data_IF_308046570579
#
_entry.id   IF_308046570579
#
_cell.length_a   1.000
_cell.length_b   1.000
_cell.length_c   1.000
_cell.angle_alpha   90.00
_cell.angle_beta   90.00
_cell.angle_gamma   90.00
#
_symmetry.space_group_name_H-M   'P 1'
#
loop_
_entity.id
_entity.type
_entity.pdbx_description
1 polymer ?
#
# COMPACT_ATOMS: atom_id res chain seq x y z
N UNK A 1 21.87 -8.21 32.41
CA UNK A 1 23.81 -7.96 32.26
C UNK A 1 23.96 -9.46 31.03
N UNK A 2 23.64 -8.95 30.11
CA UNK A 2 23.29 -10.35 28.87
C UNK A 2 24.72 -10.92 29.10
N UNK A 3 25.05 -12.46 28.48
CA UNK A 3 25.73 -13.14 28.49
C UNK A 3 25.94 -13.19 26.80
N UNK A 4 26.80 -12.74 26.37
CA UNK A 4 26.90 -12.63 24.67
C UNK A 4 27.78 -14.19 24.28
N UNK A 5 27.36 -15.03 22.97
CA UNK A 5 27.97 -15.90 22.72
C UNK A 5 29.08 -15.29 22.11
N UNK A 6 30.34 -16.33 22.22
CA UNK A 6 31.43 -15.84 21.45
C UNK A 6 31.46 -16.29 19.68
N UNK A 7 30.24 -17.12 19.53
CA UNK A 7 29.61 -17.10 18.03
C UNK A 7 28.75 -15.78 17.61
N UNK A 8 28.41 -15.06 16.66
CA UNK A 8 28.17 -14.67 16.07
C UNK A 8 28.26 -14.00 14.14
N UNK A 9 26.93 -13.21 13.60
CA UNK A 9 27.83 -13.22 12.45
C UNK A 9 28.77 -12.14 12.06
N UNK A 10 29.74 -12.79 11.29
CA UNK A 10 30.90 -11.38 11.08
C UNK A 10 32.69 -11.98 11.65
N UNK A 11 33.46 -11.45 11.51
CA UNK A 11 34.82 -11.60 11.68
C UNK A 11 35.08 -11.07 13.08
N UNK A 12 35.21 -9.68 13.29
CA UNK A 12 35.19 -9.12 14.17
C UNK A 12 35.43 -9.12 15.72
N UNK A 13 35.20 -8.98 17.20
CA UNK A 13 35.04 -8.96 18.29
C UNK A 13 33.68 -8.56 18.30
N UNK A 14 33.13 -7.97 17.07
CA UNK A 14 31.49 -8.14 17.67
C UNK A 14 30.82 -8.35 16.28
N UNK A 15 29.67 -8.83 15.94
CA UNK A 15 28.99 -8.88 14.82
C UNK A 15 29.40 -8.17 13.74
N UNK A 16 29.14 -8.38 12.39
CA UNK A 16 29.07 -7.23 11.55
C UNK A 16 27.98 -6.23 11.31
N UNK A 17 27.83 -5.24 11.61
CA UNK A 17 27.11 -4.59 11.00
C UNK A 17 26.68 -4.13 9.95
N UNK A 18 25.25 -4.25 9.44
CA UNK A 18 24.91 -4.00 8.30
C UNK A 18 25.30 -5.36 7.43
N UNK A 19 25.39 -6.39 8.31
CA UNK A 19 25.81 -7.80 7.55
C UNK A 19 24.17 -8.57 6.53
N UNK A 20 24.47 -9.05 6.18
CA UNK A 20 23.44 -9.88 5.48
C UNK A 20 23.24 -11.30 5.67
N UNK A 21 22.45 -11.74 6.84
CA UNK A 21 22.19 -13.30 6.87
C UNK A 21 21.03 -14.19 5.94
N UNK A 22 21.41 -14.83 5.18
CA UNK A 22 20.65 -15.44 4.76
C UNK A 22 19.44 -16.77 5.24
N UNK A 23 18.29 -17.37 5.20
CA UNK A 23 18.09 -17.98 6.13
C UNK A 23 16.69 -18.26 4.94
N UNK A 24 15.99 -19.59 5.63
CA UNK A 24 15.42 -20.36 4.74
C UNK A 24 14.33 -21.69 6.07
N UNK A 25 13.20 -22.03 5.01
CA UNK A 25 12.42 -23.04 5.78
C UNK A 25 12.84 -24.01 4.75
N UNK A 26 13.60 -25.06 5.92
CA UNK A 26 14.21 -26.41 5.36
C UNK A 26 13.36 -27.61 4.40
N UNK A 27 13.36 -27.95 3.53
CA UNK A 27 12.95 -28.78 2.79
C UNK A 27 13.79 -30.07 2.34
N UNK A 28 14.62 -30.34 3.45
CA UNK A 28 15.03 -31.35 3.60
C UNK A 28 15.98 -31.23 4.60
N UNK A 29 16.19 -32.60 5.17
CA UNK A 29 17.04 -32.84 6.57
C UNK A 29 18.38 -31.55 6.61
N UNK A 30 18.69 -31.31 7.72
CA UNK A 30 19.66 -30.08 8.55
C UNK A 30 21.21 -31.25 8.39
N UNK A 31 22.48 -30.95 7.94
CA UNK A 31 23.48 -31.19 8.46
C UNK A 31 23.68 -31.35 10.70
N UNK A 32 23.10 -30.39 10.91
CA UNK A 32 22.80 -30.36 12.64
C UNK A 32 22.11 -31.14 13.10
N UNK A 33 20.90 -30.81 12.52
CA UNK A 33 19.44 -31.13 13.14
C UNK A 33 18.89 -32.05 11.96
N UNK A 34 18.00 -33.44 11.88
CA UNK A 34 18.04 -33.98 11.30
C UNK A 34 16.45 -33.38 11.36
N UNK A 35 15.50 -32.80 10.83
CA UNK A 35 14.72 -32.39 10.48
C UNK A 35 13.62 -33.17 10.21
N UNK A 36 12.55 -33.44 11.32
CA UNK A 36 11.68 -34.62 11.39
C UNK A 36 10.84 -34.40 10.71
N UNK A 37 10.41 -32.75 9.87
CA UNK A 37 9.16 -32.31 8.71
C UNK A 37 9.23 -31.15 8.76
N UNK A 38 8.72 -30.71 8.01
CA UNK A 38 8.66 -28.60 7.13
C UNK A 38 7.64 -28.15 7.53
N UNK A 39 8.16 -26.66 7.96
CA UNK A 39 7.12 -25.58 8.44
C UNK A 39 6.61 -25.22 6.87
N UNK A 40 5.20 -25.79 6.82
CA UNK A 40 4.28 -25.59 5.48
C UNK A 40 3.29 -24.90 5.98
N UNK A 41 3.06 -24.98 6.88
CA UNK A 41 1.64 -24.01 7.51
C UNK A 41 1.95 -22.58 7.10
N UNK A 42 1.28 -21.44 6.64
CA UNK A 42 1.44 -20.19 6.49
C UNK A 42 1.54 -19.43 7.65
N UNK A 43 1.05 -20.09 8.95
CA UNK A 43 0.60 -19.14 9.86
C UNK A 43 1.51 -19.22 11.01
N UNK A 44 2.36 -20.34 10.35
CA UNK A 44 3.91 -20.38 11.15
C UNK A 44 4.82 -20.05 10.86
N UNK A 45 4.65 -19.48 9.53
CA UNK A 45 5.73 -18.97 8.71
C UNK A 45 5.92 -17.45 8.80
N UNK A 46 4.55 -17.07 8.81
CA UNK A 46 4.30 -15.56 8.71
C UNK A 46 5.21 -14.86 10.55
N UNK A 47 4.81 -15.65 11.64
CA UNK A 47 5.14 -15.63 12.40
C UNK A 47 7.03 -16.24 12.80
N UNK A 48 7.24 -16.66 12.23
CA UNK A 48 8.74 -16.50 11.92
C UNK A 48 9.75 -15.40 10.91
N UNK A 49 8.78 -15.32 9.96
CA UNK A 49 9.49 -14.26 9.53
C UNK A 49 8.98 -12.86 10.47
N UNK A 50 7.95 -12.79 11.74
CA UNK A 50 7.86 -11.78 12.02
C UNK A 50 9.45 -11.30 13.30
N UNK A 51 9.55 -13.10 13.42
CA UNK A 51 10.71 -13.19 14.60
C UNK A 51 11.37 -12.51 13.86
N UNK A 52 12.20 -12.65 12.90
CA UNK A 52 13.19 -12.36 12.07
C UNK A 52 13.46 -10.66 12.12
N UNK A 53 12.16 -10.06 11.63
CA UNK A 53 11.93 -8.79 11.69
C UNK A 53 11.92 -8.28 13.36
N UNK A 54 11.74 -8.93 14.29
CA UNK A 54 11.60 -8.33 15.89
C UNK A 54 13.24 -8.03 16.24
N UNK A 55 14.26 -8.70 15.76
CA UNK A 55 15.45 -8.90 15.11
C UNK A 55 16.03 -7.61 14.63
N UNK A 56 15.70 -7.23 13.95
CA UNK A 56 16.24 -6.47 12.19
C UNK A 56 15.55 -4.64 12.67
N UNK A 57 14.52 -4.67 13.41
CA UNK A 57 13.95 -3.60 14.11
C UNK A 57 14.78 -2.76 14.62
N UNK A 58 15.63 -3.71 15.69
CA UNK A 58 16.30 -3.09 16.74
C UNK A 58 18.08 -3.43 16.78
N UNK A 59 18.78 -3.87 15.74
CA UNK A 59 19.59 -4.49 15.38
C UNK A 59 20.32 -3.91 14.09
N UNK A 60 20.85 -3.50 13.66
CA UNK A 60 21.90 -3.58 12.29
C UNK A 60 22.35 -4.76 11.57
N UNK A 61 21.35 -5.59 11.38
CA UNK A 61 21.67 -6.86 10.65
C UNK A 61 20.30 -7.55 10.19
N UNK A 62 20.51 -7.62 8.91
CA UNK A 62 19.30 -7.84 7.53
C UNK A 62 19.58 -9.43 7.83
N UNK A 63 18.03 -9.58 7.63
CA UNK A 63 17.56 -11.13 7.49
C UNK A 63 16.97 -11.34 5.82
N UNK A 64 17.54 -11.93 5.01
CA UNK A 64 16.87 -12.52 3.67
C UNK A 64 16.72 -13.79 3.58
N UNK A 65 14.72 -13.97 3.55
CA UNK A 65 14.39 -15.30 3.07
C UNK A 65 14.86 -16.01 1.69
N UNK A 66 15.47 -16.57 1.79
CA UNK A 66 16.01 -17.40 0.25
C UNK A 66 14.99 -18.31 -0.11
N UNK A 67 15.71 -19.27 -1.31
CA UNK A 67 15.12 -20.97 -1.68
C UNK A 67 16.11 -21.61 -0.29
N UNK A 68 15.57 -22.70 0.23
CA UNK A 68 16.74 -23.95 1.17
C UNK A 68 17.58 -24.06 0.43
N UNK A 69 18.71 -24.09 -0.08
CA UNK A 69 20.40 -24.34 -0.63
C UNK A 69 21.20 -24.21 -0.65
N UNK A 70 22.15 -24.32 -1.21
CA UNK A 70 23.73 -23.90 -0.69
C UNK A 70 23.85 -22.51 -0.41
N UNK A 71 22.82 -20.94 -0.34
CA UNK A 71 23.07 -19.93 -0.22
C UNK A 71 22.82 -19.78 1.13
N UNK A 72 22.09 -20.50 1.89
CA UNK A 72 21.07 -20.20 3.10
C UNK A 72 22.74 -20.38 4.38
N UNK A 73 22.32 -19.96 5.34
CA UNK A 73 22.77 -19.51 6.61
C UNK A 73 21.95 -19.76 7.47
N UNK A 74 20.62 -19.86 7.98
CA UNK A 74 19.87 -20.22 9.00
C UNK A 74 18.51 -20.76 8.35
N UNK A 75 18.61 -22.36 8.76
CA UNK A 75 17.38 -22.94 8.38
C UNK A 75 16.46 -23.39 9.40
N UNK A 76 15.22 -23.31 9.43
CA UNK A 76 14.27 -23.61 10.36
C UNK A 76 13.34 -24.79 9.73
N UNK A 77 13.08 -25.98 10.71
CA UNK A 77 11.99 -27.20 10.64
C UNK A 77 11.99 -27.49 12.07
N UNK A 78 10.77 -28.54 11.59
CA UNK A 78 10.15 -29.51 12.96
C UNK A 78 11.11 -30.42 13.03
N UNK A 79 10.84 -30.71 14.30
CA UNK A 79 11.35 -31.94 14.93
C UNK A 79 10.54 -32.90 16.18
N UNK A 80 11.07 -33.60 16.14
CA UNK A 80 10.83 -35.05 17.21
C UNK A 80 11.88 -34.39 18.24
N UNK A 81 11.68 -33.92 19.84
CA UNK A 81 12.27 -33.62 20.73
C UNK A 81 12.35 -34.56 21.80
N UNK A 82 11.50 -34.09 22.49
CA UNK A 82 11.38 -35.01 23.97
C UNK A 82 9.64 -35.17 24.10
N UNK A 83 9.06 -34.40 23.17
CA UNK A 83 7.48 -34.72 23.29
C UNK A 83 6.66 -34.02 24.23
N UNK A 84 5.56 -33.53 24.31
CA UNK A 84 4.77 -32.09 25.08
C UNK A 84 5.46 -32.18 26.51
N UNK A 85 5.78 -30.75 26.48
CA UNK A 85 5.82 -29.72 27.97
C UNK A 85 7.45 -30.28 28.08
N UNK A 86 8.00 -29.97 27.09
CA UNK A 86 9.74 -30.55 27.74
C UNK A 86 10.24 -29.21 26.70
N UNK A 87 11.13 -29.46 25.34
CA UNK A 87 12.27 -28.75 25.24
C UNK A 87 11.37 -28.08 24.02
N UNK A 88 10.60 -26.94 23.94
CA UNK A 88 10.32 -25.91 22.97
C UNK A 88 10.76 -26.11 21.66
N UNK A 89 12.25 -25.50 21.59
CA UNK A 89 12.85 -25.33 20.83
C UNK A 89 13.93 -25.62 20.90
N UNK A 90 14.98 -25.47 19.97
CA UNK A 90 16.50 -25.12 19.71
C UNK A 90 17.31 -25.19 18.75
N UNK A 91 18.22 -24.27 18.96
CA UNK A 91 19.03 -23.46 17.95
C UNK A 91 20.41 -24.88 18.04
N UNK A 92 21.40 -25.02 17.11
CA UNK A 92 22.44 -25.17 16.56
C UNK A 92 22.97 -24.16 16.08
N UNK A 93 24.52 -23.96 16.08
CA UNK A 93 25.45 -23.34 15.11
C UNK A 93 26.62 -23.99 14.65
N UNK A 94 26.91 -23.68 13.57
CA UNK A 94 28.35 -24.23 12.97
C UNK A 94 29.28 -22.64 12.46
N UNK A 95 30.33 -22.90 13.36
CA UNK A 95 31.58 -21.84 13.20
C UNK A 95 32.72 -21.96 12.62
N UNK A 96 33.37 -21.23 12.14
CA UNK A 96 35.28 -21.47 11.91
C UNK A 96 35.65 -19.99 13.16
N UNK A 97 37.11 -20.29 13.31
CA UNK A 97 38.16 -19.41 14.06
C UNK A 97 38.00 -18.39 13.21
N UNK A 98 38.02 -16.81 13.33
CA UNK A 98 38.82 -15.91 12.83
C UNK A 98 40.08 -15.40 13.49
N UNK A 99 40.40 -15.99 14.69
CA UNK A 99 41.38 -15.47 15.72
C UNK A 99 41.43 -16.47 16.59
N UNK A 100 43.17 -16.71 17.12
CA UNK A 100 43.12 -17.36 18.58
C UNK A 100 41.71 -17.77 19.45
N UNK A 101 41.01 -16.95 19.52
CA UNK A 101 40.05 -16.66 20.57
C UNK A 101 38.46 -16.23 19.75
N UNK A 102 38.50 -15.76 18.97
CA UNK A 102 36.76 -15.72 18.65
C UNK A 102 36.89 -16.12 17.27
N UNK A 103 35.58 -16.59 17.00
CA UNK A 103 34.43 -17.37 16.04
C UNK A 103 33.63 -16.62 15.24
N UNK A 104 33.32 -17.34 13.81
CA UNK A 104 32.23 -16.57 13.09
C UNK A 104 31.62 -17.90 13.03
N UNK A 105 30.40 -17.47 13.44
CA UNK A 105 28.92 -18.42 12.68
C UNK A 105 29.32 -18.62 11.26
N UNK A 106 28.79 -19.49 10.13
CA UNK A 106 28.81 -19.86 9.18
C UNK A 106 27.54 -20.36 8.79
N UNK A 107 27.16 -21.03 9.72
CA UNK A 107 25.64 -21.75 9.12
C UNK A 107 24.78 -21.79 10.87
N UNK A 108 23.46 -21.98 11.16
CA UNK A 108 22.93 -21.88 11.86
C UNK A 108 21.31 -23.01 11.46
N UNK A 109 21.00 -23.85 12.66
CA UNK A 109 19.75 -24.55 12.21
C UNK A 109 18.76 -24.20 13.51
N UNK A 110 17.78 -24.06 13.44
CA UNK A 110 16.87 -23.88 14.45
C UNK A 110 15.34 -25.13 14.23
N UNK A 111 15.11 -25.52 14.94
CA UNK A 111 13.98 -27.07 15.49
C UNK A 111 13.24 -26.32 16.12
N UNK A 112 11.81 -26.92 16.18
CA UNK A 112 10.78 -26.22 16.89
C UNK A 112 10.14 -27.94 16.89
N UNK A 113 10.39 -28.74 18.56
CA UNK A 113 9.21 -29.59 18.73
C UNK A 113 7.72 -29.41 18.09
N UNK A 114 7.41 -30.15 17.25
CA UNK A 114 5.95 -30.69 16.89
C UNK A 114 5.15 -31.16 17.77
N UNK A 115 5.45 -31.88 18.54
CA UNK A 115 5.05 -32.41 20.04
C UNK A 115 4.01 -31.27 20.78
N UNK A 116 4.29 -29.62 20.69
CA UNK A 116 4.26 -28.88 21.62
C UNK A 116 2.73 -28.43 21.12
N UNK A 117 1.70 -27.92 22.05
CA UNK A 117 0.20 -27.50 21.37
C UNK A 117 0.50 -26.14 21.89
N UNK A 118 0.82 -25.94 19.96
CA UNK A 118 1.41 -24.02 19.27
C UNK A 118 0.33 -23.89 19.02
N UNK A 119 0.10 -22.56 19.98
CA UNK A 119 -0.64 -21.35 18.91
C UNK A 119 0.13 -20.13 18.24
N UNK A 120 -0.26 -19.56 17.23
CA UNK A 120 0.18 -18.25 16.38
C UNK A 120 -0.22 -17.09 16.72
N UNK A 121 -1.10 -17.27 18.34
CA UNK A 121 -1.74 -15.87 18.58
C UNK A 121 -1.00 -15.57 20.37
N UNK A 122 -0.52 -14.43 20.49
CA UNK A 122 -0.45 -14.21 22.02
C UNK A 122 -1.20 -14.17 23.33
N UNK A 123 -2.41 -14.82 23.31
CA UNK A 123 -3.71 -15.22 23.91
C UNK A 123 -3.66 -16.46 23.82
N UNK A 124 -3.03 -17.35 24.74
CA UNK A 124 -3.04 -18.58 24.85
C UNK A 124 -3.73 -18.62 26.37
N UNK A 125 -4.52 -20.51 25.84
CA UNK A 125 -5.59 -20.51 26.99
C UNK A 125 -4.38 -21.45 27.88
N UNK A 126 -4.54 -22.04 29.41
CA UNK A 126 -3.34 -22.35 29.75
C UNK A 126 -2.87 -23.84 29.28
N UNK A 127 -1.72 -24.15 29.08
CA UNK A 127 -1.14 -25.29 28.02
C UNK A 127 -0.78 -25.19 26.65
N UNK A 128 -0.72 -24.32 25.99
CA UNK A 128 -0.91 -23.40 24.97
C UNK A 128 0.18 -22.65 25.20
N UNK A 129 1.45 -22.80 24.06
CA UNK A 129 2.42 -22.25 23.66
C UNK A 129 2.47 -21.64 22.55
N UNK A 130 3.00 -20.16 22.94
CA UNK A 130 3.25 -18.81 21.73
C UNK A 130 4.14 -19.39 21.02
N UNK A 131 4.11 -19.55 19.71
CA UNK A 131 4.81 -19.92 18.81
C UNK A 131 6.04 -18.73 18.42
N UNK A 132 5.18 -17.26 18.54
CA UNK A 132 5.96 -16.36 18.17
C UNK A 132 7.19 -16.46 19.05
N UNK A 133 7.03 -15.82 20.28
CA UNK A 133 7.56 -16.40 21.90
C UNK A 133 9.07 -17.15 21.15
N UNK A 134 8.65 -18.05 21.60
CA UNK A 134 9.54 -19.23 20.88
C UNK A 134 10.77 -19.40 19.91
N UNK A 135 9.80 -18.49 18.69
CA UNK A 135 10.99 -18.40 17.34
C UNK A 135 11.43 -17.33 17.89
N UNK A 136 11.26 -16.21 18.37
CA UNK A 136 12.22 -14.67 18.97
C UNK A 136 13.45 -15.50 19.74
N UNK A 137 13.03 -16.07 20.41
CA UNK A 137 13.95 -16.81 21.38
C UNK A 137 15.12 -18.03 20.47
N UNK A 138 14.63 -18.63 19.67
CA UNK A 138 15.91 -19.61 19.38
C UNK A 138 16.13 -18.85 18.06
N UNK A 139 15.87 -17.83 17.17
CA UNK A 139 16.51 -17.05 16.27
C UNK A 139 17.66 -15.84 17.45
N UNK A 140 17.30 -15.79 18.62
CA UNK A 140 18.39 -14.91 19.54
C UNK A 140 19.35 -15.95 19.39
N UNK A 141 19.43 -17.01 19.32
CA UNK A 141 20.29 -17.85 19.81
C UNK A 141 21.21 -17.67 18.26
N UNK A 142 20.60 -18.35 17.05
CA UNK A 142 20.85 -18.52 15.98
C UNK A 142 21.56 -16.99 15.79
N UNK A 143 21.66 -15.93 16.35
CA UNK A 143 22.37 -14.66 15.65
C UNK A 143 23.40 -14.66 17.13
N UNK A 144 23.42 -14.90 18.27
CA UNK A 144 24.52 -15.22 19.24
C UNK A 144 24.87 -14.68 20.35
N UNK A 145 23.39 -14.54 20.68
CA UNK A 145 22.79 -14.41 22.13
C UNK A 145 22.28 -15.71 23.17
N UNK A 146 23.16 -15.49 24.30
CA UNK A 146 23.12 -16.44 24.91
C UNK A 146 21.90 -16.33 26.10
N UNK A 147 21.28 -17.64 26.64
CA UNK A 147 20.39 -17.29 27.40
C UNK A 147 20.47 -16.38 28.95
N UNK A 148 19.74 -15.31 29.64
CA UNK A 148 19.52 -14.71 30.20
C UNK A 148 19.22 -15.37 31.80
N UNK A 149 19.16 -14.64 33.13
CA UNK A 149 18.65 -14.84 34.19
C UNK A 149 17.50 -13.81 34.24
N UNK A 150 16.90 -13.28 33.64
CA UNK A 150 16.07 -11.72 33.08
C UNK A 150 14.65 -12.39 32.59
N UNK A 151 13.84 -12.32 33.52
CA UNK A 151 12.60 -12.96 33.25
C UNK A 151 11.74 -12.01 31.95
N UNK A 152 11.99 -10.92 32.37
CA UNK A 152 11.64 -9.62 31.30
C UNK A 152 12.59 -9.19 30.12
N UNK A 153 12.73 -10.32 29.52
CA UNK A 153 13.94 -10.91 28.61
C UNK A 153 13.63 -11.96 27.74
N UNK A 154 13.24 -12.09 25.90
CA UNK A 154 12.79 -13.14 25.52
C UNK A 154 14.18 -14.34 25.46
N UNK A 155 15.03 -14.17 25.60
CA UNK A 155 16.00 -14.99 26.17
C UNK A 155 16.33 -15.70 27.21
N UNK A 156 14.89 -15.51 28.51
CA UNK A 156 15.37 -16.37 29.36
C UNK A 156 14.84 -17.99 29.47
N UNK A 157 15.25 -18.66 29.97
CA UNK A 157 15.37 -20.12 29.49
C UNK A 157 13.91 -20.65 29.91
N UNK A 158 13.48 -19.70 30.74
CA UNK A 158 11.82 -20.62 31.49
C UNK A 158 10.62 -19.82 30.58
N UNK A 159 9.55 -19.50 31.40
CA UNK A 159 8.15 -19.14 30.78
C UNK A 159 8.46 -17.87 30.01
N UNK A 160 8.33 -17.70 28.87
CA UNK A 160 7.96 -16.39 27.95
C UNK A 160 6.30 -16.04 27.51
N UNK A 161 5.43 -16.63 28.46
CA UNK A 161 4.26 -16.79 27.66
C UNK A 161 3.37 -15.20 27.72
N UNK A 162 4.15 -14.14 29.43
CA UNK A 162 4.00 -13.06 29.01
C UNK A 162 4.59 -11.95 28.12
N UNK A 163 5.18 -12.39 27.23
CA UNK A 163 6.60 -11.43 26.73
C UNK A 163 5.42 -11.67 25.18
N UNK A 164 5.76 -10.01 25.12
CA UNK A 164 4.86 -9.98 23.38
C UNK A 164 5.84 -8.99 22.83
N UNK A 165 7.11 -9.20 22.73
CA UNK A 165 8.26 -8.58 22.00
C UNK A 165 9.46 -8.87 22.78
N UNK A 166 10.78 -8.05 22.19
CA UNK A 166 11.65 -7.73 22.54
C UNK A 166 11.77 -6.42 23.76
N UNK A 167 12.48 -6.84 25.13
CA UNK A 167 12.66 -6.46 26.29
C UNK A 167 13.80 -5.43 26.15
N UNK A 168 13.71 -4.49 26.53
CA UNK A 168 15.26 -3.53 27.10
C UNK A 168 16.64 -3.92 26.71
N UNK A 169 16.58 -5.60 27.86
CA UNK A 169 17.60 -6.21 27.80
C UNK A 169 17.93 -7.04 26.61
N UNK A 170 17.43 -7.51 25.91
CA UNK A 170 17.26 -8.24 24.29
C UNK A 170 17.68 -7.09 23.34
N UNK A 171 17.39 -5.89 23.48
CA UNK A 171 17.94 -4.60 22.79
C UNK A 171 19.29 -4.29 22.92
N UNK A 172 19.65 -4.47 24.11
CA UNK A 172 20.73 -3.88 24.48
C UNK A 172 21.90 -5.24 23.67
N UNK A 173 21.53 -6.74 24.53
CA UNK A 173 22.22 -7.69 23.94
C UNK A 173 22.55 -7.65 22.56
N UNK A 174 21.74 -7.99 21.90
CA UNK A 174 21.63 -7.93 20.18
C UNK A 174 22.56 -6.33 19.56
N UNK A 175 22.45 -5.35 20.28
CA UNK A 175 23.14 -4.15 19.76
C UNK A 175 24.35 -4.05 20.05
N UNK A 176 24.98 -4.89 21.26
CA UNK A 176 26.00 -5.18 21.38
C UNK A 176 27.33 -5.81 20.77
N UNK A 177 26.54 -6.64 19.88
CA UNK A 177 27.13 -7.47 18.66
C UNK A 177 26.89 -6.84 17.48
N UNK A 178 25.72 -5.85 16.88
CA UNK A 178 25.24 -5.85 15.36
C UNK A 178 25.46 -4.04 15.19
N UNK A 179 25.37 -3.58 16.42
CA UNK A 179 24.55 -2.05 16.63
C UNK A 179 23.55 -2.17 16.79
N UNK A 180 23.23 -0.79 16.99
CA UNK A 180 21.60 -0.24 16.80
C UNK A 180 21.19 -0.67 15.40
N UNK A 181 20.18 -0.83 15.20
CA UNK A 181 19.42 -0.64 13.56
C UNK A 181 19.85 0.52 13.48
N UNK A 182 19.91 0.70 11.77
CA UNK A 182 20.56 2.08 11.34
C UNK A 182 19.58 1.47 9.96
N UNK A 183 18.13 1.98 9.49
CA UNK A 183 17.34 2.57 8.35
C UNK A 183 18.85 3.04 7.60
N UNK A 184 18.92 3.13 5.91
CA UNK A 184 19.62 3.64 5.59
C UNK A 184 19.71 5.06 5.42
N UNK A 185 20.36 5.75 6.06
CA UNK A 185 20.26 6.99 6.58
C UNK A 185 20.54 7.66 5.15
N UNK A 186 19.41 8.62 4.80
CA UNK A 186 19.28 9.25 3.57
C UNK A 186 20.40 10.83 3.86
N UNK A 187 20.96 11.07 2.69
CA UNK A 187 21.93 12.51 2.58
C UNK A 187 21.25 13.56 2.18
N UNK A 188 21.89 14.56 2.16
CA UNK A 188 21.60 15.69 1.13
C UNK A 188 21.91 15.93 -0.41
N UNK A 189 21.30 14.88 -0.51
CA UNK A 189 22.54 14.26 -2.16
C UNK A 189 20.94 12.98 -2.96
N UNK A 190 20.93 12.99 -3.80
CA UNK A 190 19.86 12.11 -4.60
C UNK A 190 20.36 10.61 -3.92
N UNK A 191 19.63 10.01 -3.42
CA UNK A 191 19.81 8.58 -2.78
C UNK A 191 19.26 7.18 -3.25
N UNK A 192 19.38 6.04 -3.29
CA UNK A 192 18.61 5.11 -3.72
C UNK A 192 18.70 3.76 -2.92
N UNK A 193 17.79 3.66 -2.49
CA UNK A 193 17.42 2.51 -1.11
C UNK A 193 16.64 0.96 -2.11
N UNK A 194 16.70 0.40 -1.10
CA UNK A 194 16.00 -1.27 -1.59
C UNK A 194 15.30 -1.24 -0.53
N UNK A 195 13.85 -1.62 -0.80
CA UNK A 195 13.11 -1.42 0.51
C UNK A 195 13.63 -2.80 1.15
N UNK A 196 13.07 -3.26 2.35
CA UNK A 196 13.41 -4.44 3.41
C UNK A 196 12.20 -5.10 3.84
N UNK A 197 11.98 -6.16 4.48
CA UNK A 197 10.92 -6.59 4.84
C UNK A 197 10.26 -5.93 6.13
N UNK A 198 9.39 -5.73 6.14
CA UNK A 198 8.75 -5.20 7.49
C UNK A 198 7.95 -3.86 7.02
N UNK A 199 7.65 -3.51 7.81
CA UNK A 199 7.02 -2.14 7.88
C UNK A 199 7.84 -1.16 8.50
N UNK A 200 8.93 -0.39 7.21
CA UNK A 200 9.72 0.97 7.78
C UNK A 200 9.37 2.09 7.42
N UNK A 201 10.16 3.20 7.92
CA UNK A 201 10.59 4.61 7.59
C UNK A 201 11.31 4.64 6.85
N UNK A 202 11.36 5.03 5.40
CA UNK A 202 12.23 5.68 4.29
C UNK A 202 12.44 7.11 4.67
N UNK A 203 13.44 7.82 5.17
CA UNK A 203 13.42 9.28 4.84
C UNK A 203 14.70 9.66 3.96
N UNK A 204 14.43 9.82 2.54
CA UNK A 204 15.41 10.66 1.77
C UNK A 204 15.82 11.92 2.14
N UNK A 205 15.58 12.71 3.34
CA UNK A 205 16.56 13.87 3.06
C UNK A 205 16.01 14.69 2.34
N UNK A 206 17.03 15.26 1.45
CA UNK A 206 16.89 16.28 0.41
C UNK A 206 17.12 16.09 -0.56
N UNK A 207 17.43 16.59 -1.91
CA UNK A 207 17.93 15.52 -2.79
C UNK A 207 16.63 14.92 -3.71
N UNK A 208 16.96 14.52 -5.05
CA UNK A 208 15.59 13.64 -5.68
C UNK A 208 15.88 12.11 -5.45
N UNK A 209 15.32 11.38 -4.38
CA UNK A 209 15.69 9.93 -3.62
C UNK A 209 14.53 9.15 -4.71
N UNK A 210 14.90 7.85 -4.68
CA UNK A 210 14.59 6.55 -5.23
C UNK A 210 14.32 5.52 -4.40
N UNK A 211 12.95 4.98 -3.21
CA UNK A 211 12.92 3.82 -3.16
C UNK A 211 12.48 2.43 -4.18
N UNK A 212 13.91 1.31 -4.68
CA UNK A 212 13.71 0.39 -5.79
C UNK A 212 12.86 -0.87 -4.84
N UNK A 213 11.38 -1.42 -4.71
CA UNK A 213 11.03 -2.07 -4.47
C UNK A 213 10.90 -3.80 -4.87
N UNK A 214 10.89 -4.32 -4.33
CA UNK A 214 11.03 -5.89 -4.92
C UNK A 214 10.24 -6.82 -5.81
N UNK A 215 9.06 -5.63 -6.32
CA UNK A 215 7.95 -6.42 -7.11
C UNK A 215 7.15 -5.41 -7.94
N UNK A 216 6.23 -6.33 -8.61
CA UNK A 216 5.95 -5.79 -9.70
C UNK A 216 5.00 -4.64 -9.02
N UNK A 217 4.42 -3.23 -10.00
CA UNK A 217 3.74 -2.46 -9.64
C UNK A 217 2.31 -2.38 -9.03
N UNK A 218 1.91 -3.59 -9.92
CA UNK A 218 0.41 -4.09 -9.80
C UNK A 218 -0.13 -5.05 -8.50
N UNK A 219 1.53 -5.30 -7.29
CA UNK A 219 1.03 -6.14 -6.66
C UNK A 219 1.29 -4.92 -5.29
N UNK A 220 1.10 -3.53 -5.70
CA UNK A 220 1.46 -2.52 -4.21
C UNK A 220 0.33 -1.59 -4.46
N UNK A 221 0.07 -1.03 -3.16
CA UNK A 221 -0.89 -0.17 -2.85
C UNK A 221 0.18 1.38 -2.48
N UNK A 222 -0.13 2.59 -2.78
CA UNK A 222 -0.10 3.85 -2.82
C UNK A 222 -0.82 4.40 -1.90
N UNK A 223 -0.98 4.47 -0.77
CA UNK A 223 -1.75 5.34 0.33
C UNK A 223 -1.48 7.30 0.06
N UNK A 224 -1.82 7.87 0.05
CA UNK A 224 -1.64 9.41 0.22
C UNK A 224 -3.32 9.69 0.95
N UNK A 225 -2.07 10.42 2.17
CA UNK A 225 -3.02 11.19 3.21
C UNK A 225 -2.03 12.72 3.18
N UNK A 226 -2.77 13.80 3.59
CA UNK A 226 -2.48 15.31 4.35
C UNK A 226 -0.58 14.85 4.10
N UNK A 227 -0.19 13.90 5.48
CA UNK A 227 0.74 13.90 6.59
C UNK A 227 1.51 12.49 6.24
N UNK A 228 1.26 11.74 5.29
CA UNK A 228 1.94 10.47 5.43
C UNK A 228 2.10 10.26 3.26
N UNK A 229 2.52 9.37 3.16
CA UNK A 229 2.73 8.33 2.19
C UNK A 229 3.00 7.06 2.52
N UNK A 230 2.26 6.30 1.94
CA UNK A 230 2.68 4.85 2.67
C UNK A 230 2.46 3.93 1.57
N UNK A 231 3.97 2.86 1.15
CA UNK A 231 3.43 1.90 0.23
C UNK A 231 3.35 0.28 1.20
N UNK A 232 2.15 -0.17 0.22
CA UNK A 232 2.33 -1.26 1.04
C UNK A 232 2.00 -2.40 0.11
N UNK A 233 2.91 -3.41 -0.11
CA UNK A 233 3.56 -4.63 -0.62
C UNK A 233 1.99 -5.41 -0.31
N UNK A 234 1.13 -6.18 -1.06
CA UNK A 234 0.28 -7.01 -0.81
C UNK A 234 0.69 -8.48 -0.40
N UNK A 235 2.27 -8.56 -1.11
CA UNK A 235 2.53 -9.87 -0.76
C UNK A 235 3.53 -10.35 0.50
N UNK A 236 3.31 -11.01 0.99
CA UNK A 236 3.79 -11.49 2.30
C UNK A 236 4.84 -12.11 2.48
N UNK A 237 5.82 -11.54 3.19
CA UNK A 237 6.99 -11.98 3.47
C UNK A 237 8.17 -11.09 2.34
N UNK A 238 7.65 -9.54 2.22
CA UNK A 238 8.57 -9.20 0.68
C UNK A 238 8.70 -7.67 1.14
N UNK A 239 8.26 -6.67 0.70
CA UNK A 239 8.76 -5.15 1.36
C UNK A 239 7.40 -4.60 2.22
N UNK A 240 6.53 -5.53 2.73
CA UNK A 240 5.34 -4.94 3.94
C UNK A 240 5.02 -3.49 3.59
N UNK A 241 4.86 -2.72 4.12
CA UNK A 241 4.30 -1.39 4.48
C UNK A 241 5.16 -0.37 5.05
N UNK A 242 6.01 0.20 4.33
CA UNK A 242 6.73 1.33 4.54
C UNK A 242 6.47 3.10 4.37
N UNK A 243 6.61 3.66 5.05
CA UNK A 243 6.19 4.90 5.63
C UNK A 243 7.58 6.02 5.06
N UNK A 244 7.23 6.73 3.86
CA UNK A 244 7.88 7.34 2.68
C UNK A 244 7.80 8.98 3.33
N UNK A 245 9.12 9.12 3.49
CA UNK A 245 9.65 10.66 4.38
C UNK A 245 10.38 11.42 2.68
N UNK A 246 10.36 12.39 2.23
CA UNK A 246 10.94 13.37 1.54
C UNK A 246 11.30 12.20 0.27
N UNK A 247 10.50 11.58 0.03
CA UNK A 247 10.77 10.70 -1.66
C UNK A 247 10.29 10.88 -2.43
N UNK A 248 11.00 11.16 -3.62
CA UNK A 248 10.43 11.70 -5.00
C UNK A 248 9.77 10.61 -6.34
N UNK A 249 10.61 9.22 -6.08
CA UNK A 249 10.20 8.18 -7.23
C UNK A 249 9.94 6.75 -6.02
N UNK A 250 9.27 5.94 -6.95
CA UNK A 250 9.73 4.42 -6.92
C UNK A 250 10.01 3.86 -7.93
N UNK A 251 10.40 2.99 -7.64
CA UNK A 251 11.38 1.94 -8.61
C UNK A 251 10.59 0.53 -8.99
N UNK A 252 9.63 -0.18 -9.02
CA UNK A 252 9.27 -1.63 -9.18
C UNK A 252 9.75 -2.20 -10.53
N UNK A 253 10.26 -3.59 -9.90
CA UNK A 253 10.76 -4.48 -10.40
C UNK A 253 10.16 -4.40 -11.95
N UNK A 254 9.08 -4.70 -12.38
CA UNK A 254 8.02 -4.09 -13.65
C UNK A 254 7.26 -3.22 -13.39
N UNK A 255 6.77 -2.22 -14.40
CA UNK A 255 5.74 -1.49 -14.10
C UNK A 255 6.21 -0.65 -15.46
N UNK A 256 4.47 0.09 -15.64
CA UNK A 256 4.32 1.14 -17.03
C UNK A 256 5.22 2.16 -16.61
N UNK A 257 5.83 2.24 -16.07
CA UNK A 257 6.79 3.65 -15.39
C UNK A 257 7.73 3.32 -14.50
N UNK A 258 9.28 3.21 -15.09
CA UNK A 258 10.41 3.07 -14.59
C UNK A 258 10.34 3.65 -13.47
N UNK A 259 10.43 5.07 -13.52
CA UNK A 259 10.12 6.22 -12.78
C UNK A 259 9.22 6.70 -12.30
N UNK A 260 8.48 6.28 -11.44
CA UNK A 260 7.34 6.42 -10.99
C UNK A 260 7.01 7.59 -10.24
N UNK A 261 6.83 8.51 -9.98
CA UNK A 261 7.03 10.05 -9.67
C UNK A 261 6.07 10.75 -8.65
N UNK A 262 6.36 10.23 -7.44
CA UNK A 262 5.76 10.80 -6.35
C UNK A 262 5.07 12.03 -6.03
N UNK A 263 6.10 13.50 -6.79
CA UNK A 263 5.87 14.58 -6.86
C UNK A 263 4.96 15.00 -7.78
N UNK A 264 4.65 14.09 -9.15
CA UNK A 264 3.20 14.71 -9.46
C UNK A 264 2.10 14.40 -8.72
N UNK A 265 1.80 13.73 -7.42
CA UNK A 265 0.58 13.59 -7.06
C UNK A 265 0.58 14.10 -5.30
N UNK A 266 1.71 14.34 -4.66
CA UNK A 266 2.04 14.62 -3.36
C UNK A 266 0.87 15.83 -2.92
N UNK A 267 0.61 16.92 -3.83
CA UNK A 267 0.06 18.29 -3.72
C UNK A 267 -1.65 18.10 -4.26
N UNK A 268 -2.02 16.84 -4.39
CA UNK A 268 -3.54 16.46 -4.06
C UNK A 268 -4.38 16.43 -3.36
N UNK A 269 -3.28 16.14 -1.96
CA UNK A 269 -3.38 15.45 -0.83
C UNK A 269 -4.04 16.93 0.18
N UNK A 270 -3.53 17.82 -0.55
CA UNK A 270 -3.28 19.23 0.36
C UNK A 270 -4.75 19.59 -0.25
N UNK A 271 -5.67 20.09 -0.93
CA UNK A 271 -6.52 20.65 -2.15
C UNK A 271 -7.84 20.26 -0.93
N UNK A 272 -8.72 21.41 -0.93
CA UNK A 272 -9.73 21.90 -0.23
C UNK A 272 -11.18 20.48 -0.86
N UNK A 273 -11.36 20.28 -0.44
CA UNK A 273 -12.63 18.97 -0.57
C UNK A 273 -13.68 19.49 -2.35
N UNK A 274 -13.84 20.92 -2.07
CA UNK A 274 -14.62 21.32 -2.78
C UNK A 274 -13.89 21.91 -4.24
N UNK A 275 -12.40 21.71 -4.29
CA UNK A 275 -11.77 21.74 -5.37
C UNK A 275 -11.59 20.22 -6.19
N UNK A 276 -10.97 19.34 -5.25
CA UNK A 276 -10.92 17.77 -5.51
C UNK A 276 -12.68 17.49 -6.57
N UNK A 277 -13.49 18.11 -5.91
CA UNK A 277 -14.93 17.48 -6.03
C UNK A 277 -15.15 18.09 -7.55
N UNK A 278 -14.58 19.10 -8.01
CA UNK A 278 -14.88 20.30 -9.15
C UNK A 278 -13.88 19.27 -10.38
N UNK A 279 -12.97 18.55 -9.65
CA UNK A 279 -11.62 18.16 -10.82
C UNK A 279 -12.80 16.00 -11.28
N UNK A 280 -12.98 15.67 -10.25
CA UNK A 280 -14.33 14.28 -10.10
C UNK A 280 -15.26 14.98 -11.13
N UNK A 281 -15.71 15.96 -11.13
CA UNK A 281 -16.92 16.52 -11.71
C UNK A 281 -16.51 16.63 -12.94
N UNK A 282 -15.20 17.45 -13.78
CA UNK A 282 -14.86 17.41 -14.95
C UNK A 282 -15.15 16.19 -15.45
N UNK A 283 -14.34 14.81 -14.36
CA UNK A 283 -14.00 13.86 -15.53
C UNK A 283 -15.16 12.73 -15.38
N UNK A 284 -16.86 13.27 -15.14
CA UNK A 284 -17.75 13.41 -15.37
C UNK A 284 -18.36 13.64 -16.74
N UNK A 285 -18.29 14.97 -17.02
CA UNK A 285 -18.74 15.57 -17.58
C UNK A 285 -17.99 15.62 -19.01
N UNK A 286 -17.17 15.65 -18.77
CA UNK A 286 -15.66 15.17 -20.39
C UNK A 286 -15.88 14.16 -20.94
N UNK A 287 -15.55 12.57 -20.04
CA UNK A 287 -15.55 11.26 -20.23
C UNK A 287 -16.78 10.18 -20.08
N UNK A 288 -17.47 10.82 -19.43
CA UNK A 288 -18.81 10.21 -19.07
C UNK A 288 -18.56 8.48 -17.61
N UNK A 289 -17.78 8.97 -17.39
CA UNK A 289 -16.82 7.75 -16.57
C UNK A 289 -16.78 8.11 -14.91
N UNK A 290 -16.29 7.26 -13.72
CA UNK A 290 -15.56 7.48 -12.67
C UNK A 290 -14.28 8.00 -13.30
N UNK A 291 -13.53 8.92 -12.27
CA UNK A 291 -11.96 9.09 -12.60
C UNK A 291 -11.37 8.02 -12.18
N UNK A 292 -10.07 7.99 -12.79
CA UNK A 292 -9.11 6.89 -12.54
C UNK A 292 -8.14 7.44 -11.09
N UNK A 293 -7.59 6.71 -10.62
CA UNK A 293 -6.97 7.26 -9.53
C UNK A 293 -5.80 8.08 -9.68
N UNK A 294 -4.97 7.58 -10.50
CA UNK A 294 -3.46 8.13 -11.19
C UNK A 294 -3.70 9.37 -12.03
N UNK A 295 -4.90 9.76 -12.80
CA UNK A 295 -5.75 10.64 -13.35
C UNK A 295 -5.85 11.66 -12.56
N UNK A 296 -6.92 11.16 -11.73
CA UNK A 296 -7.27 12.17 -10.77
C UNK A 296 -5.82 13.04 -9.91
N UNK A 297 -5.16 11.87 -10.13
CA UNK A 297 -3.59 12.92 -8.76
C UNK A 297 -3.32 13.60 -9.89
N UNK A 298 -3.09 13.39 -11.02
CA UNK A 298 -2.22 14.14 -11.84
C UNK A 298 -2.86 15.46 -12.08
N UNK A 299 -4.22 15.47 -12.39
CA UNK A 299 -5.05 16.91 -12.50
C UNK A 299 -5.50 17.42 -11.74
N UNK A 300 -5.47 16.72 -10.09
CA UNK A 300 -5.56 17.32 -8.90
C UNK A 300 -4.09 17.99 -8.55
N UNK A 301 -2.79 17.32 -9.25
CA UNK A 301 -1.67 18.28 -8.74
C UNK A 301 -1.31 19.66 -9.93
N UNK A 302 -1.85 19.39 -10.80
CA UNK A 302 -1.75 20.33 -11.89
C UNK A 302 -2.58 21.45 -11.36
N UNK A 303 -4.32 21.34 -10.75
CA UNK A 303 -4.44 22.03 -10.05
C UNK A 303 -4.05 23.01 -9.03
N UNK A 304 -3.39 22.28 -7.87
CA UNK A 304 -2.69 22.70 -6.90
C UNK A 304 -1.75 23.59 -7.90
N UNK A 305 -1.23 23.17 -8.30
CA UNK A 305 0.05 23.87 -9.62
C UNK A 305 -0.19 25.06 -9.93
N UNK A 306 -1.79 25.22 -10.15
CA UNK A 306 -2.49 26.69 -10.93
C UNK A 306 -2.66 26.43 -12.18
N UNK A 307 -2.70 25.34 -12.45
CA UNK A 307 -4.00 24.98 -13.56
C UNK A 307 -5.39 25.73 -13.34
N UNK A 308 -5.87 26.52 -14.01
CA UNK A 308 -7.35 26.67 -13.46
C UNK A 308 -8.26 25.40 -14.40
N UNK A 309 -9.46 25.30 -13.81
CA UNK A 309 -10.45 24.33 -14.45
C UNK A 309 -10.93 24.56 -15.80
N UNK A 310 -10.82 26.01 -16.46
CA UNK A 310 -10.87 26.47 -18.00
C UNK A 310 -9.83 25.99 -18.31
N UNK A 311 -8.34 26.17 -18.44
CA UNK A 311 -7.38 25.51 -18.82
C UNK A 311 -7.45 23.74 -18.76
N UNK A 312 -8.01 22.96 -17.68
CA UNK A 312 -8.38 21.98 -17.61
C UNK A 312 -9.10 21.26 -18.62
N UNK A 313 -10.30 21.98 -18.60
CA UNK A 313 -11.59 21.58 -19.76
C UNK A 313 -11.19 21.59 -21.40
N UNK A 314 -9.73 22.54 -21.27
CA UNK A 314 -9.68 22.55 -22.61
C UNK A 314 -8.70 21.72 -23.37
N UNK A 315 -8.53 21.00 -22.46
CA UNK A 315 -7.05 19.86 -22.20
C UNK A 315 -7.84 18.70 -22.17
N UNK A 316 -8.79 18.36 -21.62
CA UNK A 316 -9.98 17.14 -21.40
C UNK A 316 -10.54 17.18 -23.15
N UNK A 317 -10.95 18.32 -23.59
CA UNK A 317 -11.87 18.18 -25.26
C UNK A 317 -10.73 17.11 -26.13
N UNK A 318 -9.86 17.43 -26.11
CA UNK A 318 -9.16 16.91 -27.25
C UNK A 318 -8.04 15.31 -26.67
N UNK A 319 -8.98 14.85 -25.57
CA UNK A 319 -8.49 13.43 -25.17
C UNK A 319 -9.05 12.37 -26.07
N UNK A 320 -8.42 11.53 -26.09
CA UNK A 320 -8.97 10.39 -27.22
C UNK A 320 -10.29 9.41 -26.16
N UNK A 321 -10.53 9.87 -24.87
CA UNK A 321 -11.68 9.13 -24.62
C UNK A 321 -12.77 10.45 -24.47
N UNK A 322 -12.70 11.57 -24.89
CA UNK A 322 -13.63 12.67 -24.89
C UNK A 322 -14.07 12.91 -26.37
N UNK A 323 -13.35 11.99 -27.12
CA UNK A 323 -13.44 12.21 -28.64
C UNK A 323 -14.66 10.47 -29.07
N UNK A 324 -14.37 9.54 -27.85
CA UNK A 324 -15.04 8.51 -28.26
C UNK A 324 -16.64 9.09 -27.35
N UNK A 325 -16.65 9.60 -26.33
CA UNK A 325 -17.84 10.15 -25.33
C UNK A 325 -19.15 11.08 -26.28
N UNK A 326 -17.79 12.18 -26.88
CA UNK A 326 -18.28 13.09 -27.90
C UNK A 326 -18.12 13.54 -29.03
N UNK A 327 -17.83 12.60 -30.05
CA UNK A 327 -17.30 12.07 -31.55
C UNK A 327 -17.32 14.00 -31.92
N UNK A 328 -16.52 14.18 -33.20
CA UNK A 328 -16.10 15.45 -33.75
C UNK A 328 -17.27 15.31 -34.52
N UNK A 329 -17.86 14.23 -35.25
CA UNK A 329 -19.40 14.18 -36.15
C UNK A 329 -20.24 14.47 -35.82
N UNK A 330 -20.57 14.39 -34.52
CA UNK A 330 -21.90 14.97 -33.70
C UNK A 330 -22.19 16.67 -34.20
N UNK A 331 -23.85 16.80 -34.37
CA UNK A 331 -23.95 17.94 -34.64
C UNK A 331 -24.35 18.83 -33.28
N UNK A 332 -24.11 19.86 -32.94
CA UNK A 332 -24.64 20.69 -31.72
C UNK A 332 -25.81 20.33 -31.12
N UNK A 333 -27.00 19.93 -31.91
CA UNK A 333 -28.28 19.45 -31.09
C UNK A 333 -27.77 18.00 -30.45
N UNK A 334 -27.22 17.38 -30.99
CA UNK A 334 -26.66 15.56 -30.83
C UNK A 334 -25.51 16.11 -29.10
N UNK A 335 -25.03 17.05 -29.32
CA UNK A 335 -23.65 17.15 -28.55
C UNK A 335 -24.87 17.88 -26.92
N UNK A 336 -25.51 18.86 -27.49
CA UNK A 336 -26.16 19.50 -26.48
C UNK A 336 -27.53 18.42 -25.77
N UNK A 337 -27.87 17.53 -26.17
CA UNK A 337 -28.96 16.96 -25.69
C UNK A 337 -27.47 15.77 -25.02
N UNK A 338 -26.51 15.29 -25.46
CA UNK A 338 -25.78 14.23 -25.10
C UNK A 338 -25.44 14.40 -23.32
N UNK A 339 -24.49 15.92 -23.48
CA UNK A 339 -24.56 16.40 -22.35
C UNK A 339 -25.15 16.62 -21.20
N UNK A 340 -26.48 17.33 -21.72
CA UNK A 340 -27.46 17.39 -20.74
C UNK A 340 -27.26 15.96 -20.03
N UNK A 341 -27.82 14.71 -20.85
CA UNK A 341 -27.96 13.55 -20.79
C UNK A 341 -27.58 12.68 -19.28
N UNK A 342 -25.66 13.24 -19.56
CA UNK A 342 -24.11 12.95 -18.57
C UNK A 342 -24.52 13.14 -17.36
N UNK A 343 -24.62 15.40 -17.35
CA UNK A 343 -24.54 16.18 -16.47
C UNK A 343 -25.27 16.09 -15.76
N UNK A 344 -27.10 15.69 -16.32
CA UNK A 344 -28.08 16.46 -15.27
C UNK A 344 -29.08 15.50 -15.40
N UNK A 345 -28.71 14.09 -15.96
CA UNK A 345 -29.91 12.98 -15.80
C UNK A 345 -31.26 13.22 -16.68
N UNK A 346 -30.96 14.02 -17.84
CA UNK A 346 -32.36 14.89 -18.70
C UNK A 346 -32.21 15.29 -19.42
N UNK A 347 -33.04 15.38 -20.50
CA UNK A 347 -33.25 16.29 -21.85
C UNK A 347 -32.96 17.11 -21.61
N UNK A 348 -32.71 18.21 -22.58
CA UNK A 348 -32.68 19.87 -22.10
C UNK A 348 -34.11 19.96 -22.49
N UNK A 349 -34.69 21.17 -22.31
CA UNK A 349 -35.44 22.07 -21.95
C UNK A 349 -35.45 22.94 -23.45
N UNK A 350 -36.61 23.16 -24.27
CA UNK A 350 -36.54 23.77 -25.39
C UNK A 350 -35.92 25.06 -25.23
N UNK A 351 -36.35 26.14 -24.03
CA UNK A 351 -35.55 27.45 -24.01
C UNK A 351 -33.41 27.06 -23.66
N UNK A 352 -33.34 26.16 -23.09
CA UNK A 352 -32.10 25.95 -22.92
C UNK A 352 -31.77 25.32 -23.91
N UNK A 353 -31.99 24.13 -24.85
CA UNK A 353 -31.85 23.78 -25.77
C UNK A 353 -31.61 24.41 -26.99
N UNK A 354 -32.44 25.68 -27.73
CA UNK A 354 -31.97 26.47 -28.60
C UNK A 354 -31.21 27.58 -27.77
N UNK A 355 -30.75 27.41 -26.81
CA UNK A 355 -29.46 28.78 -26.56
C UNK A 355 -28.77 27.88 -26.77
N UNK A 356 -28.29 26.99 -26.24
CA UNK A 356 -27.14 25.96 -26.48
C UNK A 356 -26.63 25.71 -27.46
N UNK A 357 -27.83 25.54 -29.09
CA UNK A 357 -27.11 24.97 -30.00
C UNK A 357 -26.97 26.59 -30.65
N UNK A 358 -27.44 27.47 -30.40
CA UNK A 358 -27.62 28.67 -31.37
C UNK A 358 -25.86 29.47 -30.82
N UNK A 359 -25.75 29.13 -29.26
CA UNK A 359 -24.70 29.83 -29.38
C UNK A 359 -22.79 29.21 -30.16
N UNK A 360 -23.34 27.54 -29.76
CA UNK A 360 -22.64 26.65 -30.63
C UNK A 360 -22.43 26.81 -32.20
N UNK A 361 -23.83 26.82 -32.67
CA UNK A 361 -23.62 27.26 -34.28
C UNK A 361 -23.05 28.22 -35.13
N UNK A 362 -23.40 29.34 -33.91
CA UNK A 362 -22.99 30.87 -34.29
C UNK A 362 -21.04 30.55 -34.20
N UNK A 363 -20.21 29.40 -33.62
CA UNK A 363 -19.34 29.52 -32.90
C UNK A 363 -18.83 30.30 -31.93
N UNK A 364 -19.37 31.00 -30.85
CA UNK A 364 -19.32 31.62 -30.04
C UNK A 364 -18.72 31.25 -28.99
N UNK A 365 -18.94 29.98 -28.52
CA UNK A 365 -18.29 28.93 -27.88
C UNK A 365 -18.25 27.97 -28.21
N UNK A 366 -16.64 27.27 -27.56
CA UNK A 366 -16.57 25.78 -28.18
C UNK A 366 -17.44 24.90 -27.45
N UNK A 367 -17.62 23.58 -27.89
CA UNK A 367 -17.61 22.56 -26.90
C UNK A 367 -17.36 22.25 -25.43
N UNK A 368 -15.58 22.83 -25.57
CA UNK A 368 -15.24 22.58 -24.00
C UNK A 368 -16.08 23.31 -23.49
N UNK A 369 -15.70 24.94 -23.62
CA UNK A 369 -16.72 26.30 -23.05
C UNK A 369 -18.24 25.75 -22.98
N UNK A 370 -18.65 24.84 -23.80
CA UNK A 370 -19.98 24.68 -23.41
C UNK A 370 -20.21 23.59 -22.31
N UNK A 371 -19.26 22.33 -22.28
CA UNK A 371 -19.82 21.17 -21.24
C UNK A 371 -19.31 22.01 -20.03
N UNK A 372 -18.22 22.82 -19.54
CA UNK A 372 -18.35 23.04 -18.77
C UNK A 372 -18.86 24.48 -18.21
N UNK A 373 -20.00 25.16 -18.81
CA UNK A 373 -20.72 25.83 -18.64
C UNK A 373 -22.12 25.01 -18.28
N UNK A 374 -22.48 24.10 -18.62
CA UNK A 374 -23.61 23.22 -18.08
C UNK A 374 -23.27 22.70 -17.03
N UNK A 375 -22.07 22.26 -16.56
CA UNK A 375 -21.35 21.76 -15.03
C UNK A 375 -21.58 23.03 -13.82
N UNK A 376 -20.98 24.28 -14.69
CA UNK A 376 -21.60 25.34 -13.47
C UNK A 376 -22.76 26.26 -13.57
N UNK A 377 -23.69 25.67 -14.68
CA UNK A 377 -24.85 26.34 -14.78
C UNK A 377 -25.87 25.33 -13.27
N UNK A 378 -25.51 24.02 -13.06
CA UNK A 378 -26.13 23.35 -12.39
C UNK A 378 -25.88 23.27 -10.71
N UNK A 379 -24.87 24.26 -10.66
CA UNK A 379 -23.88 24.67 -9.73
C UNK A 379 -24.51 26.09 -9.42
N UNK A 380 -24.80 26.91 -9.98
CA UNK A 380 -25.13 28.45 -9.78
C UNK A 380 -26.67 28.63 -9.00
N UNK A 381 -25.98 29.76 -8.19
CA UNK A 381 -27.58 30.18 -7.35
C UNK A 381 -28.88 29.86 -8.02
N UNK A 382 -29.93 29.63 -8.07
CA UNK A 382 -31.36 30.19 -8.33
C UNK A 382 -31.39 31.17 -7.98
N UNK A 383 -31.53 31.87 -9.36
CA UNK A 383 -32.24 33.56 -9.49
C UNK A 383 -33.66 33.91 -8.52
N UNK A 384 -33.38 35.24 -7.91
CA UNK A 384 -34.64 35.85 -7.31
C UNK A 384 -36.08 35.14 -8.42
N UNK A 385 -37.28 34.94 -8.01
CA UNK A 385 -38.62 34.89 -8.19
C UNK A 385 -38.71 34.05 -9.56
N UNK A 386 -37.57 32.83 -9.68
CA UNK A 386 -37.70 32.20 -9.91
C UNK A 386 -38.76 31.31 -9.54
N UNK A 387 -39.80 29.84 -10.85
CA UNK A 387 -40.84 29.54 -10.48
C UNK A 387 -40.39 27.87 -9.68
N UNK A 388 -41.70 27.61 -8.74
CA UNK A 388 -41.11 26.17 -7.80
C UNK A 388 -40.96 25.05 -9.23
N UNK A 389 -41.25 25.00 -10.17
CA UNK A 389 -40.64 23.93 -10.37
C UNK A 389 -39.70 24.29 -11.05
N UNK A 390 -38.84 24.93 -11.70
CA UNK A 390 -37.59 25.58 -12.05
C UNK A 390 -36.61 25.21 -10.51
N UNK A 391 -36.90 25.76 -9.68
CA UNK A 391 -35.95 25.36 -8.55
C UNK A 391 -35.94 23.93 -8.34
N UNK A 392 -37.01 23.07 -8.20
CA UNK A 392 -37.16 21.71 -7.58
C UNK A 392 -36.38 20.80 -9.19
N UNK A 393 -36.61 21.50 -10.44
CA UNK A 393 -35.76 20.83 -11.72
C UNK A 393 -34.12 21.19 -10.96
N UNK A 394 -33.49 22.23 -11.17
CA UNK A 394 -32.35 22.62 -10.67
C UNK A 394 -31.88 21.45 -9.16
N UNK A 395 -32.49 21.25 -8.15
CA UNK A 395 -32.46 20.38 -7.51
C UNK A 395 -32.63 19.07 -7.95
N UNK A 396 -32.91 18.40 -8.46
CA UNK A 396 -33.09 17.49 -9.31
C UNK A 396 -31.45 17.01 -10.14
N UNK A 397 -31.28 17.61 -11.19
CA UNK A 397 -30.63 18.34 -11.75
C UNK A 397 -28.73 18.44 -10.60
N UNK A 398 -28.76 19.11 -9.93
CA UNK A 398 -27.87 19.21 -8.02
C UNK A 398 -27.64 17.79 -8.22
N UNK A 399 -28.57 16.81 -7.84
CA UNK A 399 -28.52 15.48 -6.49
C UNK A 399 -28.35 14.72 -7.75
N UNK A 400 -28.63 14.45 -8.87
CA UNK A 400 -28.13 13.36 -10.31
C UNK A 400 -26.47 13.80 -10.30
N UNK A 401 -26.02 15.17 -10.56
CA UNK A 401 -24.52 15.31 -10.38
C UNK A 401 -23.91 14.82 -9.20
N UNK A 402 -24.57 15.36 -8.02
CA UNK A 402 -23.61 14.95 -6.37
C UNK A 402 -23.84 13.30 -6.72
N UNK A 403 -25.08 12.58 -6.99
CA UNK A 403 -25.14 11.37 -6.96
C UNK A 403 -23.61 10.68 -7.68
N UNK A 404 -23.34 11.24 -8.86
CA UNK A 404 -22.23 10.62 -9.98
C UNK A 404 -20.70 11.06 -9.36
N UNK A 405 -20.88 11.95 -8.73
CA UNK A 405 -19.78 12.70 -7.79
C UNK A 405 -19.29 11.63 -7.08
N UNK A 406 -20.47 11.15 -5.96
CA UNK A 406 -19.97 10.33 -5.31
C UNK A 406 -19.47 8.43 -5.64
N UNK A 407 -20.43 8.31 -6.54
CA UNK A 407 -19.75 7.35 -6.90
C UNK A 407 -17.94 7.26 -7.53
N UNK A 408 -17.91 8.50 -8.58
CA UNK A 408 -16.81 8.94 -8.97
C UNK A 408 -15.85 8.73 -7.71
N UNK A 409 -16.32 9.53 -6.38
CA UNK A 409 -15.08 9.59 -5.60
C UNK A 409 -14.89 8.71 -5.28
N UNK A 410 -15.97 8.15 -4.90
CA UNK A 410 -15.59 6.51 -4.29
C UNK A 410 -14.87 4.97 -4.67
N UNK A 411 -14.68 5.36 -6.20
CA UNK A 411 -14.26 4.60 -7.06
C UNK A 411 -12.44 5.15 -7.22
N UNK A 412 -12.21 6.62 -7.14
CA UNK A 412 -11.25 6.66 -7.67
C UNK A 412 -10.11 7.27 -6.40
N UNK A 413 -10.70 7.63 -5.20
CA UNK A 413 -10.62 8.42 -4.08
C UNK A 413 -10.78 7.54 -2.72
N UNK A 414 -11.60 6.56 -2.80
CA UNK A 414 -11.61 5.93 -1.30
C UNK A 414 -10.85 4.54 -1.92
N UNK A 415 -11.05 3.82 -2.75
CA UNK A 415 -10.98 2.67 -3.18
C UNK A 415 -9.27 2.76 -4.22
N UNK A 416 -9.04 4.06 -4.65
CA UNK A 416 -7.69 3.99 -5.19
C UNK A 416 -7.34 3.64 -6.69
N UNK A 417 -8.61 2.97 -7.84
CA UNK A 417 -8.89 2.38 -8.17
C UNK A 417 -8.43 3.10 -9.61
N UNK A 418 -7.45 2.71 -10.72
CA UNK A 418 -7.49 3.51 -11.82
C UNK A 418 -7.16 3.01 -13.45
N UNK A 419 -7.93 1.30 -13.25
CA UNK A 419 -8.73 0.93 -14.32
C UNK A 419 -9.64 1.73 -15.11
N UNK A 420 -9.79 2.57 -16.50
CA UNK A 420 -10.68 3.46 -17.02
C UNK A 420 -11.55 2.32 -17.73
N UNK A 421 -11.64 1.02 -17.73
CA UNK A 421 -12.68 -0.02 -18.24
C UNK A 421 -13.73 -0.17 -17.14
N UNK A 422 -12.99 -0.51 -15.63
CA UNK A 422 -13.88 -0.89 -14.53
C UNK A 422 -14.35 1.17 -14.02
N UNK A 423 -14.06 2.03 -14.52
CA UNK A 423 -14.42 3.04 -14.00
C UNK A 423 -15.64 3.71 -14.54
N UNK A 424 -15.71 3.39 -16.17
CA UNK A 424 -17.11 3.39 -16.84
C UNK A 424 -18.00 2.37 -17.01
N UNK A 425 -17.25 0.95 -16.41
CA UNK A 425 -18.56 0.06 -16.42
C UNK A 425 -19.30 0.14 -14.91
N UNK A 426 -18.96 0.78 -13.65
CA UNK A 426 -19.73 1.58 -12.52
C UNK A 426 -20.08 2.57 -12.89
N UNK A 427 -19.90 3.53 -13.21
CA UNK A 427 -20.29 4.68 -13.75
C UNK A 427 -21.70 4.54 -14.85
N UNK A 428 -21.68 3.43 -15.93
CA UNK A 428 -22.94 3.15 -16.53
C UNK A 428 -23.98 2.84 -15.99
N UNK A 429 -23.64 2.41 -14.90
CA UNK A 429 -25.01 1.45 -14.30
C UNK A 429 -25.86 2.64 -13.67
N UNK A 430 -25.90 3.23 -13.30
CA UNK A 430 -26.02 4.82 -12.51
C UNK A 430 -27.15 5.33 -13.65
N UNK A 431 -28.77 5.64 -13.20
CA UNK A 431 -29.37 6.00 -14.18
C UNK A 431 -30.40 7.02 -13.59
N UNK A 432 -30.03 7.36 -12.30
CA UNK A 432 -30.59 8.32 -11.64
C UNK A 432 -31.20 8.21 -10.60
N UNK A 433 -31.66 6.63 -10.15
CA UNK A 433 -32.30 5.89 -9.00
C UNK A 433 -31.60 5.24 -7.98
N UNK A 434 -31.90 5.70 -6.62
CA UNK A 434 -30.92 4.68 -5.64
C UNK A 434 -30.53 3.26 -5.63
N UNK A 435 -31.29 2.51 -6.49
CA UNK A 435 -30.79 1.48 -6.75
C UNK A 435 -29.82 0.77 -7.49
N UNK A 436 -29.68 2.12 -8.64
CA UNK A 436 -28.28 2.25 -9.40
C UNK A 436 -27.09 2.76 -8.79
N UNK A 437 -27.53 3.81 -7.45
CA UNK A 437 -26.23 3.56 -6.80
C UNK A 437 -25.73 2.34 -5.95
N UNK A 438 -26.39 1.90 -5.88
CA UNK A 438 -26.02 0.46 -5.59
C UNK A 438 -25.73 -0.64 -5.82
N UNK A 439 -26.00 -0.64 -7.35
CA UNK A 439 -25.22 -1.53 -8.40
C UNK A 439 -24.02 -0.98 -8.39
N UNK A 440 -23.85 0.41 -8.82
CA UNK A 440 -22.43 0.87 -9.11
C UNK A 440 -21.28 1.11 -8.02
N UNK A 441 -21.55 0.61 -6.63
CA UNK A 441 -21.31 0.69 -5.29
C UNK A 441 -20.76 -0.67 -5.48
N UNK A 442 -21.60 -1.54 -5.54
CA UNK A 442 -21.53 -2.98 -5.52
C UNK A 442 -20.33 -3.54 -6.91
N UNK A 443 -20.49 -2.70 -7.81
CA UNK A 443 -19.76 -3.32 -9.20
C UNK A 443 -18.15 -2.70 -8.71
N UNK A 444 -18.18 -1.45 -8.25
CA UNK A 444 -16.74 -0.94 -7.49
C UNK A 444 -16.34 -1.85 -6.57
N UNK A 445 -16.73 -2.58 -5.43
CA UNK A 445 -16.32 -3.19 -4.83
C UNK A 445 -15.72 -4.59 -5.37
N UNK A 446 -16.67 -5.10 -6.46
CA UNK A 446 -16.11 -6.20 -7.30
C UNK A 446 -14.82 -6.32 -7.28
N UNK A 447 -14.98 -4.70 -8.86
CA UNK A 447 -13.41 -4.94 -9.48
C UNK A 447 -12.66 -4.69 -8.18
N UNK A 448 -12.35 -3.54 -6.88
CA UNK A 448 -11.20 -3.46 -6.18
C UNK A 448 -11.35 -4.32 -5.29
N UNK A 449 -12.44 -5.88 -5.28
CA UNK A 449 -11.80 -7.35 -4.69
C UNK A 449 -11.02 -8.03 -5.57
N UNK A 450 -10.52 -7.66 -6.86
CA UNK A 450 -10.10 -8.20 -7.86
C UNK A 450 -8.42 -7.36 -8.00
N UNK A 451 -8.88 -6.10 -7.65
CA UNK A 451 -7.58 -5.30 -7.67
C UNK A 451 -6.53 -5.22 -6.47
N UNK A 452 -7.17 -6.14 -5.57
CA UNK A 452 -6.61 -6.24 -4.24
C UNK A 452 -5.51 -7.88 -4.20
N UNK A 453 -5.42 -8.55 -5.41
CA UNK A 453 -5.21 -10.09 -5.70
C UNK A 453 -3.52 -9.00 -5.50
N UNK A 454 -2.46 -9.95 -4.66
CA UNK A 454 -1.35 -9.91 -4.18
C UNK A 454 -0.75 -10.37 -6.01
N UNK A 455 -1.09 -11.54 -6.43
CA UNK A 455 -0.45 -11.82 -8.34
C UNK A 455 -1.04 -11.08 -9.45
N UNK A 456 -2.11 -11.06 -9.47
CA UNK A 456 -3.01 -10.54 -10.39
C UNK A 456 -3.95 -9.24 -10.53
N UNK A 457 -4.07 -8.80 -9.22
CA UNK A 457 -4.47 -7.67 -9.00
C UNK A 457 -3.95 -6.10 -9.37
N UNK A 458 -3.98 -5.09 -9.32
CA UNK A 458 -4.23 -3.44 -9.99
C UNK A 458 -2.84 -2.65 -9.47
N UNK A 459 -2.12 -1.97 -9.57
CA UNK A 459 -1.96 -0.66 -9.13
C UNK A 459 -2.91 0.14 -8.05
N UNK A 460 -3.09 0.36 -6.69
CA UNK A 460 -3.99 1.29 -6.24
C UNK A 460 -3.32 2.13 -5.48
N UNK A 461 -3.69 3.28 -5.77
CA UNK A 461 -3.74 4.84 -5.29
C UNK A 461 -4.78 5.25 -4.07
N UNK A 462 -5.28 4.81 -2.95
CA UNK A 462 -6.31 5.44 -2.32
C UNK A 462 -5.59 6.77 -1.93
N UNK A 463 -6.71 7.86 -1.73
CA UNK A 463 -6.62 9.07 -1.11
C UNK A 463 -7.34 9.49 -0.02
N UNK A 464 -6.68 9.32 1.13
CA UNK A 464 -7.37 9.15 2.85
C UNK A 464 -7.27 10.75 3.09
N UNK A 465 -8.79 10.77 3.66
CA UNK A 465 -8.67 12.61 4.92
C UNK A 465 -9.03 13.44 3.51
N UNK A 466 -9.27 13.46 2.18
CA UNK A 466 -9.56 15.03 1.60
C UNK A 466 -10.77 14.83 1.34
N UNK A 467 -11.31 13.74 0.48
CA UNK A 467 -12.54 13.75 0.29
C UNK A 467 -13.15 12.66 1.24
N UNK A 468 -14.26 12.88 2.32
CA UNK A 468 -14.61 11.08 3.27
C UNK A 468 -15.57 10.38 2.24
N UNK A 469 -15.27 8.89 2.46
CA UNK A 469 -16.13 7.91 1.64
C UNK A 469 -17.43 8.32 2.29
N UNK A 470 -18.22 8.57 0.53
CA UNK A 470 -19.52 8.87 0.24
C UNK A 470 -20.72 7.85 1.42
N UNK A 471 -20.01 6.76 1.03
CA UNK A 471 -21.01 5.41 1.23
C UNK A 471 -20.60 5.11 2.39
N UNK A 472 -19.82 5.12 3.86
CA UNK A 472 -19.39 5.14 4.69
C UNK A 472 -21.08 4.91 5.69
N UNK A 473 -20.65 3.68 6.23
CA UNK A 473 -22.13 3.39 7.44
C UNK A 473 -22.22 4.08 8.21
#
# INVERSE_FOLDING_TARGET
MYTLSEFKWGTGETGEAGGIVNWSFATSPGDGFVFADFITQEAFRTNIRDAFQAWENVANIDFVEVADGADTQIRLGWDDMDGPSGVTGEASFGGSKTTSSLFTMTSAEVRFDQSENWITTFDGAAGEIGFFQVAVHEIGHAIGLDHTNDPDTIMYDRNLDHLTGLGAGDIEGVQIHYGASIPPAGTDGDDVFAARFGDDVVDGLAGSDTLNLSGDQSQYTLTLTADALVVTDRQTGRDGSDTLVNMERLDFQTGTDPDFNIDTFDSIATLAPADLSQIVELYIAYFDRAPDALGLAFWGNAYADGLSLNAMAALFIDQAETRATYPEGMSNAEIATAVYNNVLGRVPDADGFNFWVGVLDEGAVGRDVFILSVLEGAKADIPDGSSAEFAAQVQADRQYLADKSDIGTYFAVTKGMSDTDDARQAMALFDGSQSSIEAAVSATDGHYAAALDANSGDFLMPLVGVLDDPFAA
#
